data_IF_361381985391
#
_entry.id   IF_361381985391
#
_cell.length_a   1.000
_cell.length_b   1.000
_cell.length_c   1.000
_cell.angle_alpha   90.00
_cell.angle_beta   90.00
_cell.angle_gamma   90.00
#
_symmetry.space_group_name_H-M   'P 1'
#
loop_
_entity.id
_entity.type
_entity.pdbx_description
1 polymer ?
#
# COMPACT_ATOMS: atom_id res chain seq x y z
N UNK A 1 15.05 1.58 -4.03
CA UNK A 1 16.00 1.50 -4.79
C UNK A 1 17.52 1.23 -3.87
N UNK A 2 17.78 2.36 -2.93
CA UNK A 2 18.89 2.83 -2.44
C UNK A 2 19.68 1.53 -1.50
N UNK A 3 18.42 1.59 -0.91
CA UNK A 3 18.76 0.35 0.04
C UNK A 3 18.56 -0.95 -0.27
N UNK A 4 18.41 -1.58 -1.77
CA UNK A 4 17.96 -3.04 -2.04
C UNK A 4 18.85 -3.91 -1.65
N UNK A 5 20.20 -4.09 -1.60
CA UNK A 5 21.10 -4.89 -0.88
C UNK A 5 21.29 -4.94 0.41
N UNK A 6 20.54 -4.06 1.78
CA UNK A 6 19.90 -4.20 2.76
C UNK A 6 18.86 -4.86 3.03
N UNK A 7 18.12 -5.23 1.67
CA UNK A 7 16.50 -5.83 2.05
C UNK A 7 16.39 -7.70 1.68
N UNK A 8 16.96 -8.34 2.84
CA UNK A 8 17.51 -9.81 2.53
C UNK A 8 16.29 -10.49 3.11
N UNK A 9 14.94 -9.90 3.03
CA UNK A 9 13.51 -10.69 3.25
C UNK A 9 12.50 -9.82 2.83
N UNK A 10 11.08 -10.27 3.05
CA UNK A 10 10.22 -9.65 3.36
C UNK A 10 10.22 -8.45 4.33
N UNK A 11 9.70 -7.04 3.82
CA UNK A 11 9.82 -6.27 4.68
C UNK A 11 8.57 -5.34 4.68
N UNK A 12 7.80 -4.38 6.05
CA UNK A 12 6.70 -3.63 5.67
C UNK A 12 7.44 -2.80 4.92
N UNK A 13 6.53 -1.84 4.38
CA UNK A 13 6.23 -0.63 4.19
C UNK A 13 5.23 -0.10 4.08
N UNK A 14 5.48 1.22 5.08
CA UNK A 14 4.47 1.99 5.55
C UNK A 14 4.49 3.74 5.35
N UNK A 15 3.39 3.88 4.48
CA UNK A 15 3.79 5.46 4.42
C UNK A 15 3.60 6.18 5.69
N UNK A 16 4.48 7.46 5.78
CA UNK A 16 4.97 8.15 7.34
C UNK A 16 3.51 9.15 7.84
N UNK A 17 3.16 9.40 6.82
CA UNK A 17 1.45 10.18 6.65
C UNK A 17 -0.08 9.74 6.88
N UNK A 18 -0.42 8.50 7.62
CA UNK A 18 -0.79 7.57 8.08
C UNK A 18 -0.70 7.01 9.15
N UNK A 19 -2.12 7.13 10.11
CA UNK A 19 -1.97 6.10 11.52
C UNK A 19 -2.29 4.94 11.02
N UNK A 20 -2.04 3.81 11.63
CA UNK A 20 -2.29 2.63 11.34
C UNK A 20 -2.77 2.20 12.40
N UNK A 21 -3.81 1.38 13.25
CA UNK A 21 -3.99 0.94 14.40
C UNK A 21 -4.98 -1.03 13.63
N UNK A 22 -3.63 -1.56 13.48
CA UNK A 22 -3.81 -2.65 12.73
C UNK A 22 -2.66 -4.20 13.41
N UNK A 23 -3.75 -5.06 12.79
CA UNK A 23 -2.52 -6.29 13.89
C UNK A 23 -1.71 -6.60 12.63
N UNK A 24 0.02 -6.07 12.97
CA UNK A 24 0.79 -6.37 11.61
C UNK A 24 1.28 -8.13 11.53
N UNK A 25 0.94 -8.74 12.56
CA UNK A 25 0.96 -10.00 12.46
C UNK A 25 -0.06 -11.02 11.61
N UNK A 26 -0.93 -10.79 11.83
CA UNK A 26 -2.08 -11.21 11.22
C UNK A 26 -1.95 -10.62 9.53
N UNK A 27 -1.33 -9.30 9.32
CA UNK A 27 -1.04 -8.88 7.99
C UNK A 27 -0.19 -9.73 7.79
N UNK A 28 0.89 -9.88 8.10
CA UNK A 28 2.21 -11.01 7.83
C UNK A 28 2.31 -12.07 7.03
N UNK A 29 1.34 -13.00 8.59
CA UNK A 29 0.70 -14.57 8.22
C UNK A 29 -0.13 -14.51 7.01
N UNK A 30 -0.86 -13.50 6.43
CA UNK A 30 -1.50 -13.34 5.25
C UNK A 30 -0.52 -13.12 4.29
N UNK A 31 0.51 -12.44 3.94
CA UNK A 31 1.10 -12.36 3.18
C UNK A 31 1.61 -13.95 2.99
N UNK A 32 2.58 -14.19 3.82
CA UNK A 32 3.21 -15.27 3.92
C UNK A 32 2.24 -17.13 3.32
N UNK A 33 1.19 -16.74 3.68
CA UNK A 33 0.07 -17.55 3.08
C UNK A 33 0.19 -17.79 1.70
N UNK A 34 0.22 -17.25 1.26
CA UNK A 34 -0.16 -16.47 0.03
C UNK A 34 1.73 -16.41 -1.16
N UNK A 35 1.48 -17.40 -1.76
CA UNK A 35 2.55 -16.92 -2.79
C UNK A 35 2.56 -15.67 -3.49
N UNK A 36 2.60 -14.80 -2.70
CA UNK A 36 2.46 -13.48 -3.62
C UNK A 36 4.53 -12.63 -3.97
N UNK A 37 4.24 -11.41 -4.42
CA UNK A 37 5.72 -10.86 -4.18
C UNK A 37 5.45 -9.66 -2.98
N UNK A 38 3.99 -9.20 -3.35
CA UNK A 38 3.64 -8.01 -2.52
C UNK A 38 1.96 -8.57 -2.10
N UNK A 39 1.64 -8.06 -0.64
CA UNK A 39 0.36 -7.73 -0.06
C UNK A 39 0.47 -6.50 0.21
N UNK A 40 -1.33 -5.56 -0.75
CA UNK A 40 -1.05 -4.33 0.07
C UNK A 40 -2.53 -4.43 1.02
N UNK A 41 -2.12 -3.86 1.87
CA UNK A 41 -3.30 -3.67 2.95
C UNK A 41 -4.45 -2.42 2.44
N UNK A 42 -5.74 -3.33 2.72
CA UNK A 42 -6.95 -2.70 1.49
C UNK A 42 -7.54 -2.95 2.65
N UNK A 43 -8.51 -0.95 2.75
CA UNK A 43 -9.45 -0.73 3.55
C UNK A 43 -11.23 0.13 2.75
N UNK A 44 -12.26 0.42 3.51
CA UNK A 44 -13.24 0.83 2.53
C UNK A 44 -12.54 2.40 2.89
N UNK A 45 -12.94 3.50 1.77
CA UNK A 45 -12.72 4.48 1.86
C UNK A 45 -14.21 5.41 2.13
N UNK A 46 -14.53 6.47 2.77
CA UNK A 46 -15.52 7.32 2.40
C UNK A 46 -15.06 7.91 1.46
N UNK A 47 -14.54 8.11 0.84
CA UNK A 47 -14.30 8.86 -0.56
C UNK A 47 -13.58 8.00 -1.72
N UNK A 48 -14.45 7.06 -2.26
CA UNK A 48 -13.63 6.23 -3.04
C UNK A 48 -13.07 6.68 -4.45
N UNK A 49 -13.40 7.72 -4.34
CA UNK A 49 -13.74 8.55 -6.22
C UNK A 49 -12.40 8.91 -6.34
N UNK A 50 -12.02 9.49 -5.23
CA UNK A 50 -10.74 10.29 -5.14
C UNK A 50 -9.09 9.37 -4.81
N UNK A 51 -9.42 7.89 -4.41
CA UNK A 51 -8.63 7.29 -4.46
C UNK A 51 -8.48 5.84 -5.76
N UNK A 52 -7.43 5.43 -5.99
CA UNK A 52 -6.57 4.28 -6.58
C UNK A 52 -7.78 3.11 -5.85
N UNK A 53 -9.04 2.35 -7.01
CA UNK A 53 -9.38 1.24 -6.37
C UNK A 53 -9.10 0.01 -6.58
N UNK A 54 -8.88 -1.10 -6.13
CA UNK A 54 -8.46 -2.43 -6.30
C UNK A 54 -9.29 -3.31 -6.30
N UNK A 55 -9.56 -4.04 -7.56
CA UNK A 55 -10.37 -4.80 -8.04
C UNK A 55 -9.50 -6.12 -7.76
N UNK A 56 -10.29 -7.52 -6.30
CA UNK A 56 -9.42 -8.68 -6.32
C UNK A 56 -10.30 -9.25 -6.52
N UNK A 57 -10.27 -10.94 -6.65
CA UNK A 57 -10.70 -12.07 -6.80
C UNK A 57 -11.14 -12.74 -5.60
N UNK A 58 -12.04 -13.64 -5.51
CA UNK A 58 -12.12 -14.46 -4.36
C UNK A 58 -11.21 -14.41 -3.29
N UNK A 59 -9.92 -15.14 -4.08
CA UNK A 59 -8.79 -15.49 -3.20
C UNK A 59 -7.87 -14.24 -2.60
N UNK A 60 -8.47 -12.94 -3.16
CA UNK A 60 -7.52 -12.07 -2.36
C UNK A 60 -6.37 -12.03 -3.32
N UNK A 61 -6.03 -12.13 -4.59
CA UNK A 61 -5.15 -12.01 -5.61
C UNK A 61 -5.64 -10.66 -6.36
N UNK A 62 -5.07 -9.47 -6.48
CA UNK A 62 -5.43 -8.10 -7.00
C UNK A 62 -5.58 -8.60 -9.19
N UNK A 63 -6.79 -8.53 -9.48
CA UNK A 63 -6.76 -8.24 -10.43
C UNK A 63 -7.01 -7.33 -11.42
N UNK A 64 -7.20 -6.04 -10.96
CA UNK A 64 -6.70 -4.83 -11.19
C UNK A 64 -6.48 -3.82 -10.14
N UNK A 65 -6.06 -2.93 -10.77
CA UNK A 65 -5.34 -1.32 -10.29
C UNK A 65 -6.03 -0.34 -10.76
N UNK A 66 -7.08 0.27 -10.35
CA UNK A 66 -7.69 1.34 -10.68
C UNK A 66 -7.56 2.50 -10.27
N UNK A 67 -6.81 3.59 -11.37
CA UNK A 67 -6.58 5.15 -11.04
C UNK A 67 -8.19 5.49 -10.75
N UNK A 68 -7.55 6.81 -9.93
CA UNK A 68 -8.90 7.71 -10.03
C UNK A 68 -9.70 8.50 -11.14
N UNK A 69 -9.20 8.53 -12.35
CA UNK A 69 -9.48 9.26 -13.43
C UNK A 69 -9.90 7.53 -14.50
N UNK A 70 -9.51 6.38 -14.18
CA UNK A 70 -10.30 5.32 -15.40
C UNK A 70 -11.33 4.82 -14.39
N UNK A 71 -12.07 4.58 -15.58
CA UNK A 71 -13.47 3.82 -15.89
C UNK A 71 -13.88 2.85 -15.00
N UNK A 72 -14.84 2.72 -14.12
CA UNK A 72 -14.95 2.08 -12.90
C UNK A 72 -15.77 1.20 -12.97
N UNK A 73 -15.85 -0.22 -12.86
CA UNK A 73 -17.47 -1.12 -13.11
C UNK A 73 -18.44 -0.67 -12.39
N UNK A 74 -19.37 -0.79 -12.65
CA UNK A 74 -21.27 -0.05 -12.11
C UNK A 74 -21.36 -0.74 -10.54
N UNK A 75 -20.49 -1.98 -10.07
CA UNK A 75 -20.68 -2.65 -8.92
C UNK A 75 -19.06 -2.96 -9.17
N UNK A 76 -18.46 -2.66 -7.49
CA UNK A 76 -17.09 -2.64 -7.04
C UNK A 76 -17.43 -3.05 -5.83
N UNK A 77 -16.47 -3.87 -4.97
CA UNK A 77 -16.62 -3.54 -3.38
C UNK A 77 -15.23 -2.02 -3.22
N UNK A 78 -15.59 -1.60 -2.23
CA UNK A 78 -15.21 0.02 -1.85
C UNK A 78 -13.65 -0.73 -1.28
N UNK A 79 -12.57 -0.48 -1.87
CA UNK A 79 -11.43 -1.12 -1.49
C UNK A 79 -10.21 -0.28 -2.01
N UNK A 80 -9.40 0.38 -1.21
CA UNK A 80 -8.28 1.10 -1.67
C UNK A 80 -7.28 1.12 -0.90
N UNK A 81 -5.90 0.82 -1.37
CA UNK A 81 -4.69 1.05 -0.88
C UNK A 81 -4.26 1.62 0.12
N UNK A 82 -3.89 1.44 1.40
CA UNK A 82 -3.72 2.00 2.81
C UNK A 82 -2.39 2.94 2.57
N UNK A 83 -1.53 2.26 2.36
CA UNK A 83 -0.39 2.87 2.25
C UNK A 83 0.44 2.18 3.27
N UNK A 84 -0.05 0.58 3.29
CA UNK A 84 0.69 -0.36 4.21
C UNK A 84 0.85 -1.53 3.43
N UNK A 85 1.70 -1.96 3.09
CA UNK A 85 2.35 -3.19 2.05
C UNK A 85 3.31 -4.38 2.88
N UNK A 86 3.40 -5.29 2.38
CA UNK A 86 4.62 -6.37 2.47
C UNK A 86 4.69 -6.33 1.20
N UNK A 87 6.00 -6.56 0.87
CA UNK A 87 7.02 -6.76 -0.35
C UNK A 87 8.03 -7.14 -0.21
N UNK A 88 8.28 -8.00 -0.93
CA UNK A 88 9.06 -9.10 -1.44
C UNK A 88 10.69 -8.76 -2.35
N UNK A 89 11.01 -8.50 -1.73
CA UNK A 89 12.78 -7.54 -2.68
C UNK A 89 12.79 -7.36 -4.26
N UNK A 90 12.29 -9.13 -4.38
CA UNK A 90 12.16 -9.85 -6.31
C UNK A 90 11.83 -9.22 -6.70
N UNK A 91 10.86 -8.05 -5.90
CA UNK A 91 9.51 -7.47 -7.18
C UNK A 91 10.48 -6.32 -7.59
N UNK A 92 11.87 -5.69 -6.92
CA UNK A 92 12.16 -4.74 -7.46
C UNK A 92 12.87 -5.25 -8.54
N UNK A 93 13.35 -6.43 -8.97
CA UNK A 93 13.82 -7.28 -10.57
C UNK A 93 12.71 -7.29 -11.52
N UNK A 94 11.68 -7.06 -10.85
CA UNK A 94 10.42 -7.54 -12.17
C UNK A 94 10.28 -6.05 -13.04
N UNK A 95 10.52 -5.06 -12.21
CA UNK A 95 9.43 -4.16 -12.76
C UNK A 95 10.43 -3.03 -13.85
N UNK A 96 11.64 -3.68 -14.03
CA UNK A 96 12.09 -3.08 -15.15
C UNK A 96 12.45 -1.84 -14.83
N UNK A 97 12.87 -0.92 -13.45
CA UNK A 97 13.14 0.01 -12.86
C UNK A 97 14.69 0.23 -13.42
N UNK A 98 15.28 1.13 -13.80
CA UNK A 98 16.87 1.51 -13.72
C UNK A 98 17.21 1.79 -12.08
N UNK A 99 17.72 0.81 -11.57
CA UNK A 99 18.11 1.29 -10.01
C UNK A 99 19.44 2.73 -10.23
N UNK A 100 20.07 2.89 -11.10
CA UNK A 100 21.29 3.25 -11.39
C UNK A 100 21.01 4.65 -12.15
N UNK A 101 19.59 5.07 -12.06
CA UNK A 101 19.10 6.12 -12.57
C UNK A 101 18.39 6.88 -11.37
N UNK A 102 17.91 6.42 -10.47
CA UNK A 102 16.79 6.94 -9.58
C UNK A 102 18.00 7.99 -8.64
N UNK A 103 17.30 9.17 -8.77
CA UNK A 103 17.84 10.33 -8.01
C UNK A 103 18.99 11.11 -8.84
N UNK A 104 19.63 10.62 -9.76
CA UNK A 104 20.14 11.20 -10.85
C UNK A 104 19.71 12.64 -11.92
N UNK A 105 19.89 13.84 -12.10
CA UNK A 105 19.15 14.44 -12.84
C UNK A 105 18.88 14.40 -14.25
N UNK A 106 17.62 13.93 -14.49
CA UNK A 106 17.32 14.17 -15.79
C UNK A 106 17.68 15.41 -17.05
N UNK A 107 17.17 15.02 -18.09
CA UNK A 107 17.78 16.37 -19.42
C UNK A 107 16.70 17.71 -18.83
N UNK A 108 15.58 17.89 -18.05
CA UNK A 108 14.80 18.63 -17.80
C UNK A 108 15.90 19.32 -16.22
N UNK A 109 16.51 18.77 -15.66
CA UNK A 109 17.02 19.34 -14.88
C UNK A 109 16.81 19.11 -13.76
N UNK A 110 15.72 17.84 -13.38
CA UNK A 110 15.06 17.52 -12.33
C UNK A 110 15.24 15.87 -12.13
N UNK A 111 15.43 15.65 -10.43
CA UNK A 111 15.27 13.97 -10.51
C UNK A 111 14.54 12.72 -10.79
N UNK A 112 15.34 12.13 -11.38
CA UNK A 112 14.35 10.85 -11.65
C UNK A 112 13.83 10.83 -10.77
N UNK A 113 12.28 10.37 -10.59
CA UNK A 113 12.01 9.65 -9.31
C UNK A 113 10.81 8.58 -9.67
N UNK A 114 10.61 7.43 -8.58
CA UNK A 114 10.32 6.60 -8.99
C UNK A 114 8.78 6.45 -7.89
N UNK A 115 7.86 6.27 -9.00
CA UNK A 115 6.39 6.24 -7.86
C UNK A 115 6.20 5.41 -7.86
N UNK A 116 6.15 4.76 -6.51
CA UNK A 116 6.26 3.22 -5.62
C UNK A 116 4.50 3.08 -6.43
N UNK A 117 3.20 3.83 -6.06
CA UNK A 117 1.99 3.09 -6.87
C UNK A 117 1.94 2.49 -8.12
N UNK A 118 2.51 3.66 -9.16
CA UNK A 118 2.76 3.66 -10.62
C UNK A 118 3.57 2.87 -11.07
N UNK A 119 4.99 2.53 -10.67
CA UNK A 119 5.93 1.99 -11.37
C UNK A 119 6.34 0.96 -11.07
N UNK A 120 6.02 0.61 -9.31
CA UNK A 120 6.46 -0.41 -8.56
C UNK A 120 5.23 -1.30 -8.58
N UNK A 121 4.29 -1.02 -7.90
CA UNK A 121 3.00 -1.61 -7.35
C UNK A 121 1.59 -2.05 -8.28
N UNK A 122 1.38 -1.20 -9.22
CA UNK A 122 0.73 -1.08 -10.42
C UNK A 122 0.42 -2.01 -11.31
N UNK A 123 1.99 -2.40 -12.28
CA UNK A 123 2.31 -3.50 -12.94
C UNK A 123 2.34 -4.92 -12.28
N UNK A 124 2.15 -4.83 -11.38
CA UNK A 124 1.84 -6.46 -10.27
C UNK A 124 0.48 -6.57 -10.35
N UNK A 125 -0.73 -5.49 -11.07
CA UNK A 125 -1.77 -6.22 -11.07
C UNK A 125 -2.17 -6.58 -12.01
N UNK A 126 -3.09 -8.40 -11.63
CA UNK A 126 -3.35 -9.33 -12.70
C UNK A 126 -2.23 -10.32 -12.94
N UNK A 127 -1.03 -9.95 -12.43
CA UNK A 127 -0.11 -11.17 -12.76
C UNK A 127 -0.23 -12.63 -11.90
N UNK A 128 -1.04 -12.78 -10.85
CA UNK A 128 -0.97 -13.48 -9.80
C UNK A 128 -0.12 -13.54 -8.62
N UNK A 129 0.92 -12.03 -8.77
CA UNK A 129 1.89 -11.72 -8.07
C UNK A 129 1.57 -11.12 -6.55
N UNK A 130 0.69 -9.88 -6.69
CA UNK A 130 -0.43 -9.35 -5.71
C UNK A 130 -1.47 -9.58 -5.31
N UNK A 131 -1.57 -9.90 -3.98
CA UNK A 131 -2.69 -9.77 -2.68
C UNK A 131 -3.04 -8.60 -1.90
N UNK A 132 -4.52 -8.42 -1.93
CA UNK A 132 -4.60 -7.60 -0.80
C UNK A 132 -5.44 -8.13 0.33
N UNK A 133 -4.69 -7.60 1.36
CA UNK A 133 -5.47 -8.00 2.92
C UNK A 133 -6.74 -6.70 3.26
N UNK A 134 -7.91 -7.73 2.97
CA UNK A 134 -9.02 -6.53 3.09
C UNK A 134 -9.47 -6.73 4.50
N UNK A 135 -9.04 -5.44 5.19
CA UNK A 135 -9.81 -5.34 6.87
C UNK A 135 -10.26 -3.63 7.14
N UNK A 136 -10.95 -3.70 8.24
CA UNK A 136 -11.68 -2.81 8.72
C UNK A 136 -11.14 -2.17 9.47
N UNK A 137 -9.69 -2.68 10.26
CA UNK A 137 -8.75 -2.33 10.99
C UNK A 137 -8.69 -0.32 11.09
N UNK A 138 -8.57 -0.03 12.20
CA UNK A 138 -8.20 1.71 12.02
C UNK A 138 -7.04 2.01 11.10
N UNK A 139 -7.09 3.06 10.24
CA UNK A 139 -6.05 3.40 9.02
C UNK A 139 -6.58 4.71 8.60
N UNK A 140 -6.03 6.09 8.70
CA UNK A 140 -6.45 7.32 8.87
C UNK A 140 -4.76 8.11 8.34
N UNK A 141 -5.30 8.56 6.81
CA UNK A 141 -4.35 9.47 6.68
C UNK A 141 -4.21 10.92 7.92
N UNK A 142 -2.87 11.15 7.56
CA UNK A 142 -2.73 12.51 8.26
C UNK A 142 -1.91 13.63 7.70
N UNK A 143 -1.57 13.62 6.94
CA UNK A 143 -1.26 14.54 5.69
C UNK A 143 -2.01 15.94 5.69
N UNK A 144 -3.15 16.50 6.30
CA UNK A 144 -3.10 17.90 6.61
C UNK A 144 -3.31 17.94 7.99
N UNK A 145 -3.26 19.23 8.87
CA UNK A 145 -3.36 19.77 10.06
C UNK A 145 -4.88 19.25 10.15
N UNK A 146 -6.32 19.02 9.63
CA UNK A 146 -7.49 18.64 9.79
C UNK A 146 -7.30 17.29 10.00
N UNK A 147 -6.55 16.43 9.50
CA UNK A 147 -6.65 14.93 9.44
C UNK A 147 -5.70 14.70 11.01
N UNK A 148 -5.25 15.67 10.65
CA UNK A 148 -4.22 14.73 12.02
C UNK A 148 -4.47 14.99 13.40
N UNK A 149 -5.34 16.39 13.27
CA UNK A 149 -5.88 16.75 14.69
C UNK A 149 -7.25 15.99 14.57
N UNK A 150 -8.07 15.61 14.11
CA UNK A 150 -8.57 13.87 13.65
C UNK A 150 -8.45 12.67 14.10
N UNK A 151 -6.92 12.33 14.11
CA UNK A 151 -6.61 11.25 14.45
C UNK A 151 -6.13 11.68 16.21
N UNK A 152 -5.96 12.72 16.61
CA UNK A 152 -5.66 13.02 18.21
C UNK A 152 -6.51 12.62 18.58
N UNK A 153 -8.25 13.48 18.19
CA UNK A 153 -9.56 13.04 18.76
C UNK A 153 -9.43 11.84 18.92
N UNK A 154 -9.71 10.66 17.74
CA UNK A 154 -9.53 9.52 17.48
C UNK A 154 -8.66 8.34 18.95
N UNK A 155 -7.54 8.83 19.06
CA UNK A 155 -6.49 8.76 20.05
C UNK A 155 -7.31 8.89 21.30
N UNK A 156 -7.59 10.46 21.55
CA UNK A 156 -8.71 10.40 23.08
C UNK A 156 -9.79 10.03 23.36
N UNK A 157 -10.74 9.72 22.34
CA UNK A 157 -11.59 9.16 22.38
C UNK A 157 -11.89 7.54 22.91
N UNK A 158 -10.76 6.55 22.73
CA UNK A 158 -9.80 5.82 22.70
C UNK A 158 -10.41 4.58 21.18
N UNK A 159 -10.84 5.21 20.18
CA UNK A 159 -11.00 4.54 19.17
C UNK A 159 -9.86 3.82 18.35
N UNK A 160 -8.48 4.36 18.94
CA UNK A 160 -7.60 3.13 18.60
C UNK A 160 -6.84 2.98 20.00
N UNK A 161 -6.52 1.40 19.89
CA UNK A 161 -6.68 0.68 20.49
C UNK A 161 -5.19 0.51 20.74
N UNK A 162 -3.94 0.55 20.20
CA UNK A 162 -2.46 0.11 19.94
C UNK A 162 -2.22 -1.19 20.07
N UNK A 163 -3.08 -1.42 19.63
CA UNK A 163 -2.82 -3.03 19.22
C UNK A 163 -1.40 -4.19 19.48
N UNK A 164 -0.54 -3.27 19.07
CA UNK A 164 0.67 -3.65 18.72
C UNK A 164 1.99 -3.48 20.09
N UNK A 165 1.36 -2.84 20.86
CA UNK A 165 1.97 -2.23 22.26
C UNK A 165 1.14 -3.05 23.13
N UNK A 166 0.35 -3.99 23.27
CA UNK A 166 -0.38 -5.02 24.07
C UNK A 166 0.49 -6.16 23.80
N UNK A 167 1.57 -6.01 24.82
CA UNK A 167 2.51 -7.80 24.57
C UNK A 167 1.98 -8.31 25.71
#
# INVERSE_FOLDING_TARGET
>A
FKIKDKLTSDFLLLNADAMFDVDFNRFVAFHRKHDGLVTLFTHPNSHPYDSGLIIANKDGSVEKWLAKEDERPQYYRNRVNAGLHVINPKVLELVGINADEVGKIDANGKPVKVDLDRQLLKPLAGTGKMFCYDSPEYVKDMGTPERYYSVCKDCEEGRISAKNLKN
#
